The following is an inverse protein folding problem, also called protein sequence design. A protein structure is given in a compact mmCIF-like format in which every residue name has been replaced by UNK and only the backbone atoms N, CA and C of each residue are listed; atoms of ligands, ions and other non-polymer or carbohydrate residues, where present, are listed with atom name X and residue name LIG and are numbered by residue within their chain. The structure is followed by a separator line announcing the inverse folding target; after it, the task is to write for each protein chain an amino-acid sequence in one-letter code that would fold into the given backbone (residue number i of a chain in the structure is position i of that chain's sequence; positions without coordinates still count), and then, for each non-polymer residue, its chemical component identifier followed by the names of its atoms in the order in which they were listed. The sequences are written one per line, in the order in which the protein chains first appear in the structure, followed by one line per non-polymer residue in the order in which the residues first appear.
data_IF_508834810055
#
_entry.id   IF_508834810055
#
_cell.length_a   1.000
_cell.length_b   1.000
_cell.length_c   1.000
_cell.angle_alpha   90.00
_cell.angle_beta   90.00
_cell.angle_gamma   90.00
#
_symmetry.space_group_name_H-M   'P 1'
#
loop_
_entity.id
_entity.type
_entity.pdbx_description
1 polymer ?
#
# COMPACT_ATOMS: atom_id res chain seq x y z
N UNK A 1 -9.34 -19.96 -37.71
CA UNK A 1 -8.45 -19.57 -35.86
C UNK A 1 -7.38 -19.54 -35.83
N UNK A 2 -6.72 -18.53 -36.04
CA UNK A 2 -5.34 -19.07 -35.44
C UNK A 2 -4.53 -19.31 -34.05
N UNK A 3 -4.49 -20.29 -33.54
CA UNK A 3 -3.86 -20.88 -32.55
C UNK A 3 -2.38 -20.67 -32.03
N UNK A 4 -1.90 -19.54 -32.83
CA UNK A 4 -0.77 -18.99 -32.38
C UNK A 4 -0.54 -18.42 -31.02
N UNK A 5 0.15 -19.01 -30.11
CA UNK A 5 0.72 -17.91 -28.62
C UNK A 5 1.60 -16.82 -28.81
N UNK A 6 1.13 -15.91 -29.00
CA UNK A 6 2.17 -14.58 -29.18
C UNK A 6 3.03 -14.44 -28.55
N UNK A 7 4.60 -14.01 -29.53
CA UNK A 7 5.69 -13.45 -28.92
C UNK A 7 5.89 -13.45 -27.58
N UNK A 8 6.67 -14.47 -27.08
CA UNK A 8 6.72 -14.81 -25.68
C UNK A 8 7.87 -13.58 -25.31
N UNK A 9 8.46 -12.92 -26.37
CA UNK A 9 9.76 -12.23 -26.01
C UNK A 9 9.61 -11.23 -26.68
N UNK A 10 8.84 -9.92 -26.16
CA UNK A 10 8.70 -8.70 -26.64
C UNK A 10 10.52 -8.44 -26.73
N UNK A 11 10.68 -7.72 -28.21
CA UNK A 11 12.25 -7.50 -28.46
C UNK A 11 12.14 -5.19 -28.74
N UNK A 12 10.77 -5.08 -28.55
CA UNK A 12 10.22 -3.65 -29.11
C UNK A 12 10.32 -3.49 -27.26
N UNK A 13 10.34 -2.21 -27.28
CA UNK A 13 9.96 -1.44 -26.15
C UNK A 13 8.31 -1.15 -25.83
N UNK A 14 7.44 -0.73 -25.26
CA UNK A 14 6.17 -0.31 -25.57
C UNK A 14 6.20 0.98 -26.76
N UNK A 15 5.57 1.18 -27.25
CA UNK A 15 5.25 2.50 -28.46
C UNK A 15 5.13 3.59 -27.69
N UNK A 16 4.13 3.82 -26.60
CA UNK A 16 3.61 4.74 -25.68
C UNK A 16 4.03 4.72 -24.36
N UNK A 17 5.26 5.26 -24.35
CA UNK A 17 6.36 4.68 -23.25
C UNK A 17 5.55 6.93 -22.24
N UNK A 18 5.91 6.65 -21.18
CA UNK A 18 5.24 8.18 -20.04
C UNK A 18 6.57 8.68 -20.03
N UNK A 19 6.90 9.61 -20.86
CA UNK A 19 7.52 10.58 -20.60
C UNK A 19 8.34 11.41 -19.41
N UNK A 20 7.20 11.22 -18.28
CA UNK A 20 7.51 11.79 -17.04
C UNK A 20 6.64 10.50 -16.12
N UNK A 21 6.92 11.10 -14.69
CA UNK A 21 6.40 9.65 -14.03
C UNK A 21 5.00 10.66 -13.05
N UNK A 22 3.94 9.67 -13.01
CA UNK A 22 2.64 9.71 -12.49
C UNK A 22 3.44 10.89 -11.20
N UNK A 23 2.18 11.80 -11.13
CA UNK A 23 2.49 12.88 -10.11
C UNK A 23 0.60 12.89 -9.96
N UNK A 24 0.32 12.96 -8.96
CA UNK A 24 -1.35 12.78 -8.15
C UNK A 24 -1.86 14.55 -7.98
N UNK A 25 -1.12 15.36 -7.57
CA UNK A 25 -1.15 16.56 -6.89
C UNK A 25 -1.00 17.59 -8.70
N UNK A 26 -0.21 17.02 -9.76
CA UNK A 26 -0.11 17.70 -10.81
C UNK A 26 -1.35 18.41 -11.04
N UNK A 27 -2.68 18.13 -10.99
CA UNK A 27 -3.91 18.68 -11.44
C UNK A 27 -4.80 19.24 -10.39
N UNK A 28 -4.54 18.09 -9.48
CA UNK A 28 -5.54 17.99 -8.52
C UNK A 28 -4.63 18.48 -6.88
N UNK A 29 -5.16 19.27 -6.99
CA UNK A 29 -4.58 20.05 -5.54
C UNK A 29 -5.58 20.30 -4.37
N UNK A 30 -6.61 19.52 -4.50
CA UNK A 30 -7.87 19.25 -3.23
C UNK A 30 -7.37 18.93 -2.05
N UNK A 31 -7.15 19.34 -1.02
CA UNK A 31 -7.28 19.45 0.22
C UNK A 31 -7.21 17.42 0.58
N UNK A 32 -7.60 17.18 0.66
CA UNK A 32 -7.69 15.51 0.28
C UNK A 32 -6.54 14.92 -0.10
N UNK A 33 -6.13 15.61 -1.41
CA UNK A 33 -4.96 14.75 -1.65
C UNK A 33 -3.37 15.17 -1.30
N UNK A 34 -3.69 16.54 -0.98
CA UNK A 34 -2.59 17.20 -0.09
C UNK A 34 -2.30 16.33 1.49
N UNK A 35 -3.40 16.33 1.94
CA UNK A 35 -3.60 15.40 2.92
C UNK A 35 -2.85 14.00 3.06
N UNK A 36 -3.24 13.36 1.83
CA UNK A 36 -2.80 11.64 1.94
C UNK A 36 -1.31 12.20 1.32
N UNK A 37 -1.09 12.90 0.17
CA UNK A 37 0.57 13.16 0.33
C UNK A 37 1.26 13.42 1.58
N UNK A 38 1.06 14.51 2.71
CA UNK A 38 1.49 14.25 3.80
C UNK A 38 1.54 13.12 4.84
N UNK A 39 0.37 11.75 4.61
CA UNK A 39 0.59 10.93 5.37
C UNK A 39 1.87 10.03 5.22
N UNK A 40 2.38 10.03 6.06
CA UNK A 40 3.46 9.13 6.34
C UNK A 40 3.45 8.10 7.29
N UNK A 41 3.77 6.88 6.34
CA UNK A 41 3.82 5.44 7.08
C UNK A 41 4.39 5.23 7.64
N UNK A 42 4.61 5.08 8.88
CA UNK A 42 5.95 4.33 9.80
C UNK A 42 6.02 3.22 10.50
N UNK A 43 4.28 2.87 10.78
CA UNK A 43 3.89 1.78 11.47
C UNK A 43 3.66 0.24 11.04
N UNK A 44 4.43 0.20 9.75
CA UNK A 44 4.30 -1.08 8.88
C UNK A 44 5.53 -1.45 8.37
N UNK A 45 5.59 -3.04 7.83
CA UNK A 45 6.83 -3.37 7.48
C UNK A 45 7.34 -2.46 6.10
N UNK A 46 8.48 -2.82 5.65
CA UNK A 46 8.72 -1.87 4.50
C UNK A 46 8.11 -2.16 2.89
N UNK A 47 7.79 -3.74 2.46
CA UNK A 47 6.85 -4.41 1.95
C UNK A 47 5.42 -3.70 2.07
N UNK A 48 5.30 -3.55 3.36
CA UNK A 48 3.66 -3.22 3.22
C UNK A 48 3.61 -1.49 3.07
N UNK A 49 4.82 -0.83 2.97
CA UNK A 49 4.68 0.71 3.38
C UNK A 49 4.67 1.00 1.72
N UNK A 50 5.65 0.36 1.29
CA UNK A 50 5.27 0.38 -0.49
C UNK A 50 4.38 -0.01 -0.69
N UNK A 51 3.39 -0.56 -0.91
CA UNK A 51 2.17 -0.92 -1.00
C UNK A 51 1.17 0.13 -0.86
N UNK A 52 1.36 1.24 0.05
CA UNK A 52 0.68 1.42 0.92
C UNK A 52 0.77 2.91 0.22
N UNK A 53 1.82 3.35 -0.27
CA UNK A 53 2.87 4.99 -0.80
C UNK A 53 1.92 4.32 -2.16
N UNK A 54 2.41 3.65 -2.76
CA UNK A 54 2.29 3.14 -3.95
C UNK A 54 0.47 3.69 -4.40
N UNK A 55 -0.24 2.97 -3.61
CA UNK A 55 -2.16 3.27 -2.70
C UNK A 55 -2.38 4.98 -3.25
N UNK A 56 -1.10 5.86 -2.38
CA UNK A 56 -1.36 7.49 -1.81
C UNK A 56 -1.31 8.03 -3.34
N UNK A 57 0.14 7.35 -4.24
CA UNK A 57 0.64 8.20 -5.32
C UNK A 57 -0.25 8.19 -6.40
N UNK A 58 -0.44 6.48 -6.92
CA UNK A 58 -1.74 6.69 -7.73
C UNK A 58 -3.17 6.99 -7.17
N UNK A 59 -3.51 7.35 -6.03
CA UNK A 59 -5.11 7.97 -6.26
C UNK A 59 -5.73 7.08 -5.67
N UNK A 60 -5.68 5.40 -5.43
CA UNK A 60 -6.31 4.25 -4.45
C UNK A 60 -6.50 3.99 -3.40
N UNK A 61 -5.79 5.40 -2.35
CA UNK A 61 -6.04 5.05 -1.22
C UNK A 61 -7.23 5.67 -0.92
N UNK A 62 -8.27 4.55 -0.17
CA UNK A 62 -9.51 4.84 0.90
C UNK A 62 -9.12 5.04 2.45
N UNK A 63 -9.83 6.44 2.29
CA UNK A 63 -10.46 6.64 3.74
C UNK A 63 -11.18 5.44 4.51
N UNK A 64 -11.10 5.23 5.88
CA UNK A 64 -12.12 4.26 6.24
C UNK A 64 -12.91 5.85 6.47
N UNK A 65 -14.71 5.23 6.70
CA UNK A 65 -15.58 6.28 7.12
C UNK A 65 -15.96 5.69 8.21
N UNK A 66 -15.44 4.48 9.09
CA UNK A 66 -15.62 4.20 10.42
C UNK A 66 -14.00 3.17 10.71
N UNK A 67 -14.17 3.25 12.40
CA UNK A 67 -12.98 2.11 13.27
C UNK A 67 -13.53 0.68 12.34
N UNK A 68 -12.24 -0.25 12.36
CA UNK A 68 -12.47 -1.44 11.77
C UNK A 68 -11.91 -2.25 13.13
N UNK A 69 -12.56 -3.24 13.01
CA UNK A 69 -12.30 -4.65 13.87
C UNK A 69 -11.42 -4.94 13.94
N UNK A 70 -10.42 -5.16 15.24
CA UNK A 70 -8.98 -5.61 14.83
C UNK A 70 -9.22 -7.19 14.79
N UNK A 71 -7.97 -7.95 14.50
CA UNK A 71 -8.36 -8.96 13.91
C UNK A 71 -7.73 -9.84 15.31
N UNK A 72 -6.93 -9.07 16.40
CA UNK A 72 -6.12 -9.87 18.06
C UNK A 72 -6.87 -9.22 18.71
N UNK A 73 -7.36 -8.11 19.71
CA UNK A 73 -8.53 -7.86 20.57
C UNK A 73 -9.70 -8.04 20.03
N UNK A 74 -9.75 -7.77 19.00
CA UNK A 74 -11.67 -8.07 18.55
C UNK A 74 -12.43 -6.97 19.22
N UNK A 75 -12.11 -5.59 19.24
CA UNK A 75 -12.09 -4.10 19.32
C UNK A 75 -12.24 -3.42 18.16
N UNK A 76 -13.73 -2.41 18.15
CA UNK A 76 -13.30 -1.75 17.00
C UNK A 76 -12.86 -0.66 17.01
N UNK A 77 -11.20 -0.62 16.73
CA UNK A 77 -10.01 0.37 17.24
C UNK A 77 -9.02 0.68 16.34
N UNK A 78 -9.67 -0.03 15.12
CA UNK A 78 -8.74 -0.09 13.81
C UNK A 78 -8.84 0.95 12.89
N UNK A 79 -8.23 2.19 13.48
CA UNK A 79 -8.64 3.93 12.92
C UNK A 79 -7.66 3.99 11.23
N UNK A 80 -7.05 3.45 11.21
CA UNK A 80 -6.18 3.44 9.96
C UNK A 80 -6.28 2.64 8.99
N UNK A 81 -6.89 3.06 7.85
CA UNK A 81 -7.22 2.41 6.36
C UNK A 81 -5.87 1.04 6.11
N UNK A 82 -6.12 0.18 5.53
CA UNK A 82 -5.90 -1.27 5.42
C UNK A 82 -4.75 -2.04 6.28
N UNK A 83 -5.00 -1.67 7.45
CA UNK A 83 -4.72 -2.24 8.87
C UNK A 83 -5.64 -3.01 9.22
N UNK A 84 -5.41 -4.28 9.55
CA UNK A 84 -5.92 -5.30 10.05
C UNK A 84 -6.11 -5.64 11.56
N UNK A 85 -4.46 -4.94 12.10
CA UNK A 85 -4.26 -5.06 13.60
C UNK A 85 -4.68 -3.76 13.97
N UNK A 86 -4.96 -3.16 15.34
CA UNK A 86 -5.08 -2.36 15.85
C UNK A 86 -3.69 -2.03 16.30
N UNK A 87 -3.28 -0.43 16.45
CA UNK A 87 -1.73 -0.15 17.16
C UNK A 87 -1.23 -0.73 18.53
N UNK A 88 -2.11 -0.56 19.61
CA UNK A 88 -1.97 -1.54 20.69
C UNK A 88 -1.50 -2.44 20.58
N UNK A 89 -2.12 -3.76 19.54
CA UNK A 89 -2.12 -5.45 19.62
C UNK A 89 -0.60 -4.83 18.59
N UNK A 90 -0.37 -4.69 17.37
CA UNK A 90 0.64 -4.66 16.94
C UNK A 90 2.01 -3.92 17.42
N UNK A 91 1.96 -3.50 18.39
CA UNK A 91 3.11 -2.58 19.10
C UNK A 91 3.61 -3.59 20.24
N UNK A 92 2.18 -4.65 21.09
CA UNK A 92 2.66 -5.53 21.99
C UNK A 92 3.04 -7.07 21.58
N UNK A 93 2.37 -7.44 20.63
CA UNK A 93 2.90 -8.56 19.52
C UNK A 93 4.08 -8.19 18.94
N UNK A 94 4.80 -7.20 18.52
CA UNK A 94 5.97 -6.63 17.43
C UNK A 94 5.85 -6.67 16.22
N UNK A 95 4.17 -7.36 15.50
CA UNK A 95 3.73 -7.56 14.30
C UNK A 95 3.02 -6.39 13.65
N UNK A 96 3.35 -6.30 12.21
CA UNK A 96 3.09 -5.26 11.23
C UNK A 96 1.56 -5.46 10.78
N UNK A 97 1.20 -4.06 11.42
CA UNK A 97 -0.28 -3.84 11.41
C UNK A 97 -1.46 -3.67 10.09
N UNK A 98 -0.77 -4.40 9.25
CA UNK A 98 -1.35 -4.51 7.91
C UNK A 98 -1.10 -6.07 7.58
N UNK A 99 -0.24 -6.71 7.66
CA UNK A 99 0.15 -8.26 7.04
C UNK A 99 -0.05 -9.24 8.30
N UNK A 100 0.64 -8.61 9.68
CA UNK A 100 0.78 -9.68 11.05
C UNK A 100 1.91 -10.77 10.57
N UNK A 101 2.86 -10.10 10.06
CA UNK A 101 4.43 -10.73 10.14
C UNK A 101 5.27 -10.26 11.45
N UNK A 102 5.99 -10.54 12.09
CA UNK A 102 7.00 -10.14 12.90
C UNK A 102 7.94 -9.01 11.77
N UNK A 103 8.12 -7.90 12.97
CA UNK A 103 9.02 -6.99 11.92
C UNK A 103 10.45 -7.45 11.70
N UNK A 104 10.74 -8.73 12.56
CA UNK A 104 12.58 -9.43 12.62
C UNK A 104 12.80 -10.37 11.71
N UNK A 105 12.12 -10.45 10.92
CA UNK A 105 12.02 -12.14 9.81
C UNK A 105 12.56 -11.67 8.40
N UNK A 106 12.51 -10.43 7.94
CA UNK A 106 12.57 -9.89 6.57
C UNK A 106 13.45 -9.98 5.70
N UNK A 107 14.61 -10.06 6.46
CA UNK A 107 16.18 -10.15 5.76
C UNK A 107 16.90 -11.26 5.45
N UNK A 108 16.66 -12.21 5.84
CA UNK A 108 17.79 -13.43 4.90
C UNK A 108 17.29 -13.90 3.38
N UNK A 109 17.89 -13.10 2.68
CA UNK A 109 18.21 -13.92 1.41
C UNK A 109 18.22 -15.63 1.35
N UNK A 110 17.64 -16.32 1.07
CA UNK A 110 18.47 -17.88 0.87
C UNK A 110 19.20 -17.93 -0.66
#
# INVERSE_FOLDING_TARGET
MSSQKGNVSRSRPQKHQNSRAFKNDLHDKTVKTQLLNSLEITDVCQRCKEILEWKIKYKKYKLLKSPKICTKCSEKNVNLSYRTICASCATKLSVCPKCGLNIGESDAPS
#
